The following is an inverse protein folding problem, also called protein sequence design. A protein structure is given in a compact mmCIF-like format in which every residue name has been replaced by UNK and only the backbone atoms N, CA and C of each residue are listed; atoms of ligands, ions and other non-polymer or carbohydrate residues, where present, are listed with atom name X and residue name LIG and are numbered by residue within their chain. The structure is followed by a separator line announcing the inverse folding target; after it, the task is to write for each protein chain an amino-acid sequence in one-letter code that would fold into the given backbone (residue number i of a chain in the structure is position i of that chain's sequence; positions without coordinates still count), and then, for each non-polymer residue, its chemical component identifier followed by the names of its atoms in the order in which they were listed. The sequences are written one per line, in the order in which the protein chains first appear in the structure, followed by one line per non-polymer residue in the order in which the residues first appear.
data_IF_918777695640
#
_entry.id   IF_918777695640
#
_cell.length_a   1.000
_cell.length_b   1.000
_cell.length_c   1.000
_cell.angle_alpha   90.00
_cell.angle_beta   90.00
_cell.angle_gamma   90.00
#
_symmetry.space_group_name_H-M   'P 1'
#
loop_
_entity.id
_entity.type
_entity.pdbx_description
1 polymer ?
#
# COMPACT_ATOMS: atom_id res chain seq x y z
N UNK A 1 32.54 5.14 -38.20
CA UNK A 1 30.68 4.93 -38.43
C UNK A 1 30.28 4.75 -37.09
N UNK A 2 29.71 5.61 -36.13
CA UNK A 2 28.95 4.65 -34.86
C UNK A 2 27.62 4.49 -34.81
N UNK A 3 27.63 3.05 -33.79
CA UNK A 3 25.77 2.79 -33.84
C UNK A 3 25.65 4.11 -32.44
N UNK A 4 24.03 4.05 -31.94
CA UNK A 4 24.00 5.06 -31.03
C UNK A 4 23.79 3.39 -30.14
N UNK A 5 24.12 3.78 -28.39
CA UNK A 5 23.91 3.14 -27.74
C UNK A 5 22.26 2.40 -27.41
N UNK A 6 21.91 2.07 -26.43
CA UNK A 6 20.52 1.19 -25.98
C UNK A 6 20.11 1.90 -25.12
N UNK A 7 19.21 2.49 -25.60
CA UNK A 7 18.27 3.25 -23.76
C UNK A 7 18.21 2.45 -22.97
N UNK A 8 18.11 2.44 -21.21
CA UNK A 8 18.02 1.54 -19.98
C UNK A 8 16.76 1.28 -20.51
N UNK A 9 16.50 0.68 -19.35
CA UNK A 9 14.99 0.14 -19.57
C UNK A 9 14.27 0.56 -18.28
N UNK A 10 12.91 0.66 -18.19
CA UNK A 10 12.33 1.59 -16.81
C UNK A 10 12.25 0.44 -15.63
N UNK A 11 12.91 0.80 -14.04
CA UNK A 11 12.54 0.18 -13.18
C UNK A 11 11.35 -0.28 -12.59
N UNK A 12 10.84 -1.09 -12.10
CA UNK A 12 10.10 -2.07 -11.54
C UNK A 12 9.76 -1.01 -10.74
N UNK A 13 8.37 -0.76 -10.73
CA UNK A 13 7.00 -0.54 -9.20
C UNK A 13 7.17 -1.19 -8.31
N UNK A 14 7.19 -0.13 -7.40
CA UNK A 14 7.40 -1.14 -5.87
C UNK A 14 5.95 -1.87 -5.11
N UNK A 15 6.78 -2.46 -4.66
CA UNK A 15 5.68 -3.61 -3.79
C UNK A 15 4.57 -2.36 -2.40
N UNK A 16 3.55 -2.92 -2.39
CA UNK A 16 2.54 -2.23 -1.30
C UNK A 16 2.99 -2.52 -0.39
N UNK A 17 3.06 -1.62 0.88
CA UNK A 17 2.95 -1.71 2.03
C UNK A 17 1.89 -2.65 2.93
N UNK A 18 2.57 -3.26 3.91
CA UNK A 18 1.50 -3.78 4.17
C UNK A 18 0.10 -3.15 4.57
N UNK A 19 -0.94 -3.93 4.93
CA UNK A 19 -2.44 -3.75 5.69
C UNK A 19 -2.35 -3.51 6.60
N UNK A 20 -2.97 -2.24 7.23
CA UNK A 20 -2.82 -2.09 8.66
C UNK A 20 -4.56 -2.58 9.14
N UNK A 21 -4.70 -2.42 10.82
CA UNK A 21 -6.61 -3.10 11.21
C UNK A 21 -6.57 -1.97 12.15
N UNK A 22 -7.41 -1.22 11.84
CA UNK A 22 -8.19 -0.03 12.68
C UNK A 22 -9.39 -0.71 13.60
N UNK A 23 -9.64 -0.24 14.49
CA UNK A 23 -11.20 -0.55 14.94
C UNK A 23 -12.15 1.07 15.27
N UNK A 24 -13.41 0.33 15.84
CA UNK A 24 -14.18 1.66 15.87
C UNK A 24 -14.77 0.53 17.31
N UNK A 25 -15.51 1.35 17.96
CA UNK A 25 -16.61 1.09 19.30
C UNK A 25 -18.00 1.62 18.56
N UNK A 26 -18.82 0.01 18.73
CA UNK A 26 -19.95 0.42 18.54
C UNK A 26 -20.88 0.19 19.97
N UNK A 27 -21.27 1.14 20.10
CA UNK A 27 -22.13 1.21 21.71
C UNK A 27 -23.58 1.36 21.62
N UNK A 28 -24.43 -0.21 22.24
CA UNK A 28 -25.67 -0.68 22.55
C UNK A 28 -25.64 -0.36 23.30
N UNK A 29 -27.34 0.05 23.88
CA UNK A 29 -27.82 -0.11 25.25
C UNK A 29 -28.84 -1.28 25.06
N UNK A 30 -29.10 -1.85 26.29
CA UNK A 30 -29.80 -2.67 26.64
C UNK A 30 -30.27 -3.11 27.56
N UNK A 31 -31.67 -2.48 27.23
CA UNK A 31 -32.93 -2.73 28.60
C UNK A 31 -32.98 -3.67 29.05
N UNK A 32 -33.56 -4.19 30.36
CA UNK A 32 -34.22 -5.47 30.51
C UNK A 32 -35.46 -5.37 31.55
N UNK A 33 -36.61 -6.15 31.80
CA UNK A 33 -37.35 -6.23 32.36
C UNK A 33 -37.07 -6.24 33.90
N UNK A 34 -37.80 -6.06 34.92
CA UNK A 34 -37.69 -6.04 36.25
C UNK A 34 -37.10 -7.16 36.58
N UNK A 35 -36.17 -6.98 37.62
CA UNK A 35 -34.95 -7.55 38.31
C UNK A 35 -33.83 -8.15 37.88
N UNK A 36 -33.43 -8.01 36.39
CA UNK A 36 -32.65 -8.04 36.21
C UNK A 36 -31.24 -6.75 35.06
N UNK A 37 -30.13 -6.62 35.36
CA UNK A 37 -30.04 -5.21 34.13
C UNK A 37 -29.68 -6.70 33.23
N UNK A 38 -29.78 -5.36 32.01
CA UNK A 38 -29.91 -6.09 30.78
C UNK A 38 -28.18 -6.79 30.40
N UNK A 39 -28.45 -7.89 29.87
CA UNK A 39 -27.16 -8.87 29.47
C UNK A 39 -26.61 -8.65 28.12
N UNK A 40 -25.53 -8.31 27.59
CA UNK A 40 -25.15 -7.93 26.41
C UNK A 40 -24.90 -9.08 25.64
N UNK A 41 -24.54 -10.05 26.01
CA UNK A 41 -24.70 -11.03 25.20
C UNK A 41 -26.21 -11.40 24.17
N UNK A 42 -27.00 -10.70 24.88
CA UNK A 42 -28.22 -10.47 24.06
C UNK A 42 -28.08 -10.13 22.38
N UNK A 43 -26.86 -9.33 22.35
CA UNK A 43 -26.66 -8.91 21.12
C UNK A 43 -25.48 -9.10 20.26
N UNK A 44 -25.42 -10.69 20.65
CA UNK A 44 -24.31 -11.35 20.08
C UNK A 44 -23.00 -11.46 20.74
N UNK A 45 -22.30 -12.09 20.14
CA UNK A 45 -20.52 -12.34 20.80
C UNK A 45 -20.20 -11.19 20.15
N UNK A 46 -18.95 -10.35 21.39
CA UNK A 46 -18.24 -9.89 21.34
C UNK A 46 -18.36 -8.59 21.94
N UNK A 47 -19.88 -8.33 22.15
CA UNK A 47 -20.20 -7.25 23.02
C UNK A 47 -19.96 -7.35 24.65
N UNK A 48 -19.18 -6.22 25.44
CA UNK A 48 -18.54 -6.07 26.73
C UNK A 48 -19.28 -5.45 27.59
N UNK A 49 -20.19 -5.37 28.93
CA UNK A 49 -20.33 -4.47 29.35
C UNK A 49 -19.30 -3.41 29.96
N UNK A 50 -19.80 -2.18 29.65
CA UNK A 50 -19.00 -0.93 30.18
C UNK A 50 -19.69 -0.03 31.54
N UNK A 51 -21.18 -0.42 31.64
CA UNK A 51 -21.72 0.66 32.14
C UNK A 51 -22.76 0.30 32.21
N UNK A 52 -24.15 0.99 32.93
CA UNK A 52 -25.01 1.14 33.38
C UNK A 52 -25.52 0.10 34.08
N UNK A 53 -26.57 0.31 34.23
CA UNK A 53 -27.13 -0.63 35.48
C UNK A 53 -26.68 -0.08 37.19
N UNK A 54 -27.05 0.79 37.85
CA UNK A 54 -26.70 0.77 39.23
C UNK A 54 -27.52 -0.76 39.79
N UNK A 55 -26.76 -0.89 40.88
CA UNK A 55 -26.65 -2.00 42.34
C UNK A 55 -28.26 -1.46 43.25
N UNK A 56 -29.09 -0.86 42.64
CA UNK A 56 -29.93 -0.27 43.09
C UNK A 56 -31.53 -0.14 42.31
N UNK A 57 -31.48 -0.95 40.85
CA UNK A 57 -32.08 -1.00 40.08
C UNK A 57 -32.91 -2.02 40.24
N UNK A 58 -33.88 -2.10 41.24
CA UNK A 58 -35.11 -3.10 41.81
C UNK A 58 -36.20 -3.17 40.70
N UNK A 59 -37.30 -3.74 40.53
CA UNK A 59 -38.74 -3.62 40.79
C UNK A 59 -39.23 -4.01 42.09
N UNK A 60 -39.79 -3.03 42.23
CA UNK A 60 -40.41 -2.86 43.65
C UNK A 60 -41.98 -3.39 42.82
N UNK A 61 -42.04 -4.52 43.32
CA UNK A 61 -43.93 -5.07 43.78
C UNK A 61 -44.55 -4.59 44.82
N UNK A 62 -45.29 -4.23 44.98
CA UNK A 62 -45.97 -4.08 46.46
C UNK A 62 -47.48 -4.37 45.72
N UNK A 63 -47.81 -5.39 46.67
CA UNK A 63 -49.30 -5.52 46.42
C UNK A 63 -49.40 -6.87 47.46
N UNK A 64 -50.45 -6.66 48.13
CA UNK A 64 -51.08 -7.88 48.66
C UNK A 64 -52.32 -8.02 47.91
N UNK A 65 -52.71 -9.95 47.16
CA UNK A 65 -53.80 -9.75 47.06
C UNK A 65 -53.38 -10.16 46.10
N UNK A 66 -54.72 -10.95 44.76
CA UNK A 66 -54.83 -10.93 43.13
C UNK A 66 -54.30 -10.10 42.25
N UNK A 67 -53.84 -8.91 42.39
CA UNK A 67 -53.32 -8.00 41.52
C UNK A 67 -51.33 -7.53 42.09
N UNK A 68 -50.48 -8.09 40.99
CA UNK A 68 -49.89 -7.88 41.36
C UNK A 68 -49.38 -6.74 40.61
N UNK A 69 -49.11 -5.12 40.78
CA UNK A 69 -48.59 -4.79 39.94
C UNK A 69 -46.84 -3.70 40.39
N UNK A 70 -46.40 -4.47 39.50
CA UNK A 70 -44.84 -4.00 39.12
C UNK A 70 -44.31 -2.58 38.64
N UNK A 71 -43.89 -1.54 39.54
CA UNK A 71 -43.72 -0.63 39.67
C UNK A 71 -42.37 -0.66 38.87
N UNK A 72 -41.69 -0.43 37.60
CA UNK A 72 -40.70 -0.10 36.98
C UNK A 72 -39.89 0.93 37.72
N UNK A 73 -38.93 1.10 38.58
CA UNK A 73 -37.84 2.17 39.31
C UNK A 73 -37.01 2.32 38.23
N UNK A 74 -36.60 3.33 37.47
CA UNK A 74 -35.42 3.75 37.24
C UNK A 74 -34.00 2.57 36.58
N UNK A 75 -35.01 1.90 34.76
CA UNK A 75 -34.42 1.13 34.37
C UNK A 75 -32.73 1.85 33.80
N UNK A 76 -31.78 1.92 34.78
CA UNK A 76 -30.30 2.12 33.76
C UNK A 76 -30.70 0.93 33.21
N UNK A 77 -30.57 0.92 31.47
CA UNK A 77 -29.86 0.13 30.56
C UNK A 77 -28.39 -0.19 30.64
N UNK A 78 -28.16 -1.46 30.30
CA UNK A 78 -26.79 -1.70 30.15
C UNK A 78 -26.11 -1.36 29.16
N UNK A 79 -25.02 -0.49 29.42
CA UNK A 79 -24.28 -0.56 28.20
C UNK A 79 -23.46 -1.43 27.44
N UNK A 80 -23.45 -1.39 26.65
CA UNK A 80 -22.12 -2.46 26.02
C UNK A 80 -21.46 -2.00 24.97
N UNK A 81 -20.63 -2.51 24.78
CA UNK A 81 -19.59 -2.23 23.88
C UNK A 81 -18.96 -3.05 22.69
N UNK A 82 -19.09 -2.85 21.56
CA UNK A 82 -18.14 -4.30 21.08
C UNK A 82 -17.03 -3.16 19.70
N UNK A 83 -15.92 -3.75 20.17
CA UNK A 83 -14.98 -3.47 19.09
C UNK A 83 -15.25 -4.18 17.77
N UNK A 84 -15.18 -3.39 16.54
CA UNK A 84 -15.25 -3.44 15.15
C UNK A 84 -13.96 -3.56 14.57
N UNK A 85 -13.25 -4.59 13.92
CA UNK A 85 -12.03 -4.22 13.10
C UNK A 85 -11.98 -4.10 11.71
N UNK A 86 -11.94 -3.58 11.52
CA UNK A 86 -11.67 -2.76 9.82
C UNK A 86 -10.06 -3.15 8.97
N UNK A 87 -10.10 -3.22 8.17
CA UNK A 87 -8.67 -3.76 7.36
C UNK A 87 -8.42 -2.42 6.40
N UNK A 88 -7.65 -1.54 6.81
CA UNK A 88 -6.80 -0.01 5.93
C UNK A 88 -5.74 -0.71 5.12
N UNK A 89 -5.99 -0.57 3.94
CA UNK A 89 -5.15 -0.79 2.71
C UNK A 89 -3.54 -0.23 3.52
N UNK A 90 -2.26 -1.03 3.00
CA UNK A 90 -1.11 -0.31 3.00
C UNK A 90 -0.47 0.82 2.50
N UNK A 91 0.28 1.26 2.32
CA UNK A 91 1.03 2.68 1.20
C UNK A 91 0.73 1.82 -0.27
N UNK A 92 0.92 2.37 -1.41
CA UNK A 92 1.05 2.42 -2.69
C UNK A 92 2.71 1.63 -2.80
N UNK A 93 3.43 1.15 -3.60
CA UNK A 93 4.58 0.78 -4.03
C UNK A 93 5.01 2.44 -5.14
N UNK A 94 5.57 2.63 -4.81
CA UNK A 94 6.80 3.59 -5.57
C UNK A 94 6.61 3.27 -6.80
N UNK A 95 6.71 4.10 -7.77
CA UNK A 95 7.06 4.09 -9.68
C UNK A 95 8.20 3.71 -9.42
N UNK A 96 8.63 3.07 -10.77
CA UNK A 96 9.69 3.01 -11.48
C UNK A 96 10.45 4.22 -11.87
N UNK A 97 11.37 3.92 -12.00
CA UNK A 97 12.31 5.24 -12.47
C UNK A 97 12.63 4.74 -13.75
N UNK A 98 12.97 6.35 -15.23
CA UNK A 98 12.49 5.82 -15.98
C UNK A 98 13.98 5.32 -16.76
N UNK A 99 14.08 5.14 -17.48
CA UNK A 99 15.46 4.05 -17.74
C UNK A 99 16.19 5.48 -18.49
N UNK A 100 17.63 5.16 -18.72
CA UNK A 100 18.62 6.23 -19.34
C UNK A 100 18.50 5.94 -20.63
N UNK A 101 19.05 7.40 -21.27
CA UNK A 101 18.88 7.42 -22.53
C UNK A 101 20.48 6.86 -23.59
N UNK A 102 20.38 6.07 -24.19
CA UNK A 102 22.00 5.69 -25.07
C UNK A 102 22.34 6.62 -26.08
N UNK A 103 23.74 6.96 -25.42
CA UNK A 103 24.28 7.94 -26.99
C UNK A 103 23.97 7.54 -28.05
N UNK A 104 23.34 9.01 -28.67
CA UNK A 104 23.68 8.68 -30.09
C UNK A 104 23.56 10.27 -30.39
N UNK A 105 23.65 10.62 -32.10
CA UNK A 105 23.51 11.69 -32.34
C UNK A 105 23.06 12.65 -32.34
N UNK A 106 21.74 12.55 -31.81
CA UNK A 106 21.04 13.34 -30.40
C UNK A 106 21.21 13.75 -29.70
N UNK A 107 21.92 12.77 -28.60
CA UNK A 107 22.51 12.83 -27.33
C UNK A 107 23.84 12.03 -27.68
N UNK A 108 24.86 13.45 -27.63
CA UNK A 108 26.02 13.14 -27.56
C UNK A 108 26.91 13.76 -26.57
N UNK A 109 26.35 14.15 -25.06
CA UNK A 109 26.73 14.46 -23.72
C UNK A 109 25.65 14.23 -23.09
N UNK A 110 25.84 14.15 -21.56
CA UNK A 110 25.05 14.47 -20.71
C UNK A 110 24.95 12.81 -19.80
N UNK A 111 24.19 12.78 -18.99
CA UNK A 111 23.80 11.46 -18.05
C UNK A 111 23.27 10.38 -18.68
N UNK A 112 23.77 9.16 -18.72
CA UNK A 112 22.59 8.01 -19.88
C UNK A 112 22.70 7.20 -18.39
N UNK A 113 22.79 7.20 -17.16
CA UNK A 113 22.35 6.92 -15.86
C UNK A 113 20.69 7.03 -15.65
N UNK A 114 20.29 5.84 -15.36
CA UNK A 114 18.54 6.16 -15.02
C UNK A 114 18.40 6.43 -13.93
N UNK A 115 17.47 6.91 -13.90
CA UNK A 115 16.44 7.76 -13.16
C UNK A 115 16.20 7.26 -11.94
N UNK A 116 16.05 7.56 -10.76
CA UNK A 116 15.71 6.89 -9.35
C UNK A 116 14.17 6.70 -9.47
N UNK A 117 14.05 5.59 -8.66
CA UNK A 117 12.34 5.29 -8.73
C UNK A 117 12.13 6.40 -7.40
N UNK A 118 10.25 6.43 -7.62
CA UNK A 118 9.59 7.02 -6.77
C UNK A 118 9.62 6.29 -5.59
N UNK A 119 9.50 7.23 -4.43
CA UNK A 119 8.84 7.11 -3.13
C UNK A 119 7.62 6.01 -3.20
N UNK A 120 7.57 5.17 -2.23
CA UNK A 120 6.55 4.51 -1.73
C UNK A 120 5.39 5.62 -0.82
N UNK A 121 4.09 4.94 -1.05
CA UNK A 121 2.90 6.29 -0.62
C UNK A 121 3.48 5.54 0.85
N UNK A 122 2.72 6.73 2.00
CA UNK A 122 2.23 6.30 3.35
C UNK A 122 1.24 5.35 3.67
N UNK A 123 1.19 5.00 4.62
CA UNK A 123 0.05 4.45 5.05
C UNK A 123 -0.75 5.80 5.45
N UNK A 124 -2.05 5.16 5.39
CA UNK A 124 -3.23 6.52 5.66
C UNK A 124 -3.46 6.32 7.17
N UNK A 125 -2.88 5.15 7.91
CA UNK A 125 -3.17 5.54 9.54
C UNK A 125 -4.88 4.88 9.60
N UNK A 126 -5.11 4.94 10.81
CA UNK A 126 -6.61 5.17 11.11
C UNK A 126 -7.49 6.13 11.70
N UNK A 127 -6.96 7.33 10.72
CA UNK A 127 -7.76 8.71 10.65
C UNK A 127 -9.30 8.34 10.95
N UNK A 128 -10.08 8.95 11.63
CA UNK A 128 -11.74 8.87 11.31
C UNK A 128 -12.04 7.06 12.47
N UNK A 129 -11.20 6.60 12.88
CA UNK A 129 -11.22 5.28 13.56
C UNK A 129 -11.37 5.91 15.10
N UNK A 130 -11.66 4.90 15.98
CA UNK A 130 -11.06 4.92 17.76
C UNK A 130 -9.74 4.81 17.67
N UNK A 131 -9.13 3.42 16.58
CA UNK A 131 -7.83 3.57 17.18
C UNK A 131 -7.17 2.30 16.39
N UNK A 132 -5.72 1.51 16.29
CA UNK A 132 -5.04 1.02 15.96
C UNK A 132 -5.13 -0.14 16.40
N UNK A 133 -5.38 -1.24 15.61
CA UNK A 133 -4.81 -2.78 16.12
C UNK A 133 -3.86 -3.47 16.24
N UNK A 134 -3.20 -2.67 14.79
CA UNK A 134 -2.19 -3.17 13.71
C UNK A 134 -1.61 -1.89 13.21
N UNK A 135 -0.66 -0.94 12.90
CA UNK A 135 -0.08 -0.49 12.00
C UNK A 135 0.37 -1.18 10.49
N UNK A 136 -0.52 -0.42 9.83
CA UNK A 136 -0.33 -0.81 8.30
C UNK A 136 1.54 0.20 7.87
N UNK A 137 2.03 -0.34 7.07
CA UNK A 137 3.49 0.05 6.69
C UNK A 137 2.94 0.99 5.44
N UNK A 138 4.37 1.87 5.22
CA UNK A 138 4.62 2.34 3.94
C UNK A 138 4.73 1.31 2.87
N UNK A 139 4.53 1.89 1.47
CA UNK A 139 4.70 1.16 0.26
C UNK A 139 6.63 1.45 0.10
N UNK A 140 6.83 0.49 -1.10
CA UNK A 140 8.35 0.07 -1.04
C UNK A 140 8.89 1.35 -2.20
N UNK A 141 9.97 1.72 -2.43
CA UNK A 141 10.39 2.53 -2.87
C UNK A 141 10.05 2.02 -4.65
N UNK A 142 9.85 2.44 -5.90
CA UNK A 142 10.55 2.09 -7.00
C UNK A 142 11.72 1.52 -7.39
N UNK A 143 12.27 0.35 -8.36
CA UNK A 143 13.60 0.81 -8.70
C UNK A 143 13.92 1.72 -9.71
N UNK A 144 15.23 1.80 -9.47
CA UNK A 144 16.14 2.90 -10.43
C UNK A 144 16.31 1.69 -11.89
N UNK A 145 15.96 3.03 -12.81
CA UNK A 145 15.80 2.45 -14.67
C UNK A 145 17.41 2.08 -14.32
N UNK A 146 17.37 1.70 -15.64
CA UNK A 146 19.00 0.90 -16.27
C UNK A 146 19.29 1.96 -17.01
N UNK A 147 20.88 2.05 -16.93
CA UNK A 147 21.54 3.00 -17.33
C UNK A 147 21.22 2.56 -19.05
N UNK A 148 21.27 3.68 -20.01
CA UNK A 148 21.87 3.75 -21.26
C UNK A 148 23.19 3.27 -21.41
N UNK A 149 23.25 3.12 -22.83
CA UNK A 149 24.92 2.46 -23.26
C UNK A 149 25.74 3.71 -24.08
N UNK A 150 27.33 3.59 -23.36
CA UNK A 150 27.42 4.36 -25.18
C UNK A 150 27.34 3.71 -26.33
N UNK A 151 28.29 5.12 -26.95
CA UNK A 151 28.23 4.28 -28.46
C UNK A 151 28.65 3.14 -29.14
N UNK A 152 27.85 2.22 -29.71
CA UNK A 152 27.71 0.68 -30.04
C UNK A 152 27.99 -0.03 -29.01
N UNK A 153 27.13 0.08 -27.67
CA UNK A 153 27.25 -0.57 -26.33
C UNK A 153 26.18 -0.68 -25.72
N UNK A 154 25.49 -1.70 -25.37
CA UNK A 154 24.32 -2.16 -24.48
C UNK A 154 24.54 -1.50 -23.04
N UNK A 155 23.08 -0.58 -22.56
CA UNK A 155 22.77 -0.31 -21.30
C UNK A 155 23.55 -1.18 -20.07
N UNK A 156 23.64 -0.31 -19.10
CA UNK A 156 23.98 -1.40 -18.04
C UNK A 156 22.80 -1.54 -16.94
N UNK A 157 22.91 -2.97 -16.50
CA UNK A 157 21.65 -3.17 -15.64
C UNK A 157 22.49 -2.58 -14.12
N UNK A 158 21.99 -2.29 -13.42
CA UNK A 158 21.89 -1.28 -12.10
C UNK A 158 21.28 -2.31 -11.48
N UNK A 159 22.20 -3.27 -10.50
CA UNK A 159 20.92 -4.49 -9.41
C UNK A 159 20.10 -3.63 -8.63
N UNK A 160 18.94 -4.65 -8.84
CA UNK A 160 17.62 -3.68 -8.52
C UNK A 160 17.10 -3.36 -9.77
N UNK A 161 16.82 -3.34 -10.77
CA UNK A 161 16.61 -2.67 -11.60
C UNK A 161 16.37 -3.02 -13.50
N UNK A 162 15.75 -1.83 -13.85
CA UNK A 162 15.28 -2.30 -15.88
C UNK A 162 16.61 -2.88 -15.75
N UNK A 163 16.31 -3.59 -16.70
CA UNK A 163 17.76 -3.78 -17.67
C UNK A 163 18.36 -2.79 -18.77
N UNK A 164 19.61 -2.82 -18.93
CA UNK A 164 20.01 -1.85 -20.32
C UNK A 164 19.22 -2.50 -21.36
N UNK A 165 19.43 -1.58 -22.54
CA UNK A 165 18.77 -1.86 -23.47
C UNK A 165 19.98 -2.41 -24.67
N UNK A 166 19.59 -2.80 -25.51
CA UNK A 166 20.55 -3.67 -26.75
C UNK A 166 20.97 -2.23 -27.62
N UNK A 167 22.56 -2.33 -27.84
CA UNK A 167 22.50 -1.58 -28.73
C UNK A 167 22.35 -1.14 -30.23
N UNK A 168 22.05 -0.30 -30.74
CA UNK A 168 21.74 -0.07 -32.04
C UNK A 168 22.80 -0.79 -32.93
N UNK A 169 22.37 -0.58 -34.40
CA UNK A 169 23.31 -1.51 -35.38
C UNK A 169 23.80 0.34 -36.04
N UNK A 170 25.21 0.09 -35.50
CA UNK A 170 25.93 0.83 -36.48
C UNK A 170 25.88 0.81 -38.29
N UNK A 171 25.77 0.09 -38.56
CA UNK A 171 25.19 -0.31 -40.30
C UNK A 171 23.77 -0.94 -40.18
N UNK A 172 22.63 -1.02 -41.01
CA UNK A 172 21.65 -2.10 -41.28
C UNK A 172 21.85 -2.84 -42.55
N UNK A 173 22.22 -4.15 -42.50
CA UNK A 173 23.08 -4.73 -43.49
C UNK A 173 21.91 -4.74 -45.10
N UNK A 174 21.25 -3.85 -45.44
CA UNK A 174 20.72 -3.83 -46.90
C UNK A 174 21.37 -3.36 -48.35
N UNK A 175 22.21 -3.63 -48.74
CA UNK A 175 22.70 -3.19 -50.06
C UNK A 175 24.07 -2.12 -50.00
N UNK A 176 25.14 -1.95 -48.16
CA UNK A 176 26.15 -1.36 -48.45
C UNK A 176 27.41 -2.38 -48.60
N UNK A 177 28.20 -1.97 -49.07
CA UNK A 177 29.87 -3.00 -49.23
C UNK A 177 30.73 -1.98 -48.55
N UNK A 178 30.85 -2.09 -46.80
CA UNK A 178 32.02 -1.37 -46.07
C UNK A 178 33.06 -1.48 -46.53
N UNK A 179 33.97 -0.82 -47.10
CA UNK A 179 35.12 -0.68 -47.79
C UNK A 179 36.08 -0.19 -46.91
N UNK A 180 37.40 -0.50 -46.27
CA UNK A 180 38.55 -0.03 -45.35
C UNK A 180 38.87 -1.77 -44.65
N UNK A 181 38.96 -0.65 -43.61
CA UNK A 181 39.54 -1.49 -42.17
C UNK A 181 38.70 -1.21 -41.15
N UNK A 182 38.02 -2.50 -41.07
CA UNK A 182 36.60 -2.66 -40.01
C UNK A 182 37.27 -3.03 -38.40
N UNK A 183 37.21 -1.79 -37.99
CA UNK A 183 37.35 -2.57 -36.14
C UNK A 183 36.95 -1.94 -35.71
N UNK A 184 37.08 -2.32 -33.77
CA UNK A 184 36.41 -1.55 -32.72
C UNK A 184 36.28 0.32 -32.57
N UNK A 185 37.63 0.93 -33.25
CA UNK A 185 37.87 2.09 -33.06
C UNK A 185 37.14 2.62 -34.06
N UNK A 186 36.89 2.37 -35.93
CA UNK A 186 36.29 2.55 -36.45
C UNK A 186 34.67 2.68 -36.60
N UNK A 187 34.29 1.33 -36.59
CA UNK A 187 32.98 1.08 -36.44
C UNK A 187 32.51 0.56 -34.85
N UNK A 188 31.69 1.31 -34.25
CA UNK A 188 31.31 1.18 -32.60
C UNK A 188 29.80 0.67 -32.73
N UNK A 189 29.62 -0.86 -32.40
CA UNK A 189 28.12 -1.77 -32.39
C UNK A 189 28.66 -2.63 -33.62
N UNK A 190 27.05 -3.32 -33.62
CA UNK A 190 26.81 -4.52 -34.25
C UNK A 190 27.33 -4.32 -35.85
N UNK A 191 27.75 -4.48 -37.02
CA UNK A 191 27.67 -4.52 -38.77
C UNK A 191 26.95 -6.04 -39.14
#
# INVERSE_FOLDING_TARGET
IYAGGGAGEHGATGSDGQSGTCFDYIFQNVSSGCGFCGDCSSLGSGYTRIGGCNSGSGCNCAGWGWWYGCRQRNLSAAECRKQENTTVAGGTGGVGGDGGRGRGFNFQSGSIAGATGGAGGAFAGCSGFTGTVTAGSQGNTGETGGDGGEWGQSGSNTSNTGNGGDPGKAITPTGFTVTGTVNSNTIKGSY
#
